data_IF_913321746836
#
_entry.id   IF_913321746836
#
_cell.length_a   1.000
_cell.length_b   1.000
_cell.length_c   1.000
_cell.angle_alpha   90.00
_cell.angle_beta   90.00
_cell.angle_gamma   90.00
#
_symmetry.space_group_name_H-M   'P 1'
#
loop_
_entity.id
_entity.type
_entity.pdbx_description
1 polymer ?
#
# COMPACT_ATOMS: atom_id res chain seq x y z
N UNK A 1 34.38 0.30 -11.78
CA UNK A 1 33.09 1.27 -10.97
C UNK A 1 31.91 0.95 -11.52
N UNK A 2 31.15 0.52 -10.27
CA UNK A 2 29.88 -0.16 -10.79
C UNK A 2 28.55 0.76 -10.33
N UNK A 3 27.56 0.82 -11.27
CA UNK A 3 26.18 1.16 -11.17
C UNK A 3 26.57 2.02 -9.50
N UNK A 4 25.54 3.04 -9.71
CA UNK A 4 25.72 4.63 -8.08
C UNK A 4 25.12 3.50 -7.15
N UNK A 5 25.15 3.62 -6.14
CA UNK A 5 24.91 2.77 -4.70
C UNK A 5 23.83 2.72 -4.35
N UNK A 6 22.84 3.72 -4.91
CA UNK A 6 21.43 4.39 -4.91
C UNK A 6 20.81 4.34 -6.05
N UNK A 7 21.17 3.48 -7.13
CA UNK A 7 20.35 3.70 -8.16
C UNK A 7 20.34 2.16 -8.76
N UNK A 8 18.94 1.56 -9.33
CA UNK A 8 18.90 0.31 -9.91
C UNK A 8 18.98 0.82 -11.63
N UNK A 9 19.62 -0.05 -11.84
CA UNK A 9 19.93 0.01 -13.60
C UNK A 9 18.55 -0.95 -14.30
N UNK A 10 18.37 -0.39 -15.20
CA UNK A 10 17.50 -0.74 -15.80
C UNK A 10 17.15 -1.32 -17.54
N UNK A 11 18.08 -1.86 -18.19
CA UNK A 11 18.10 -1.81 -19.59
C UNK A 11 17.69 -3.32 -20.33
N UNK A 12 17.16 -2.12 -21.46
CA UNK A 12 16.22 -2.84 -22.49
C UNK A 12 17.09 -2.86 -23.64
N UNK A 13 17.86 -3.98 -23.58
CA UNK A 13 18.75 -4.34 -24.69
C UNK A 13 18.05 -5.28 -26.08
N UNK A 14 18.75 -5.21 -27.13
CA UNK A 14 18.17 -6.05 -28.16
C UNK A 14 18.37 -7.53 -27.90
N UNK A 15 19.10 -7.78 -26.92
CA UNK A 15 19.50 -9.03 -26.57
C UNK A 15 18.42 -9.53 -25.42
N UNK A 16 17.60 -8.78 -24.98
CA UNK A 16 16.53 -9.02 -23.92
C UNK A 16 16.96 -7.99 -22.44
N UNK A 17 16.32 -8.01 -21.51
CA UNK A 17 16.23 -7.49 -20.33
C UNK A 17 17.55 -7.42 -19.75
N UNK A 18 17.92 -6.26 -19.26
CA UNK A 18 19.05 -6.37 -17.85
C UNK A 18 18.41 -5.52 -16.41
N UNK A 19 18.62 -6.14 -15.57
CA UNK A 19 18.04 -5.36 -14.22
C UNK A 19 19.01 -5.70 -13.14
N UNK A 20 19.41 -4.77 -13.10
CA UNK A 20 20.62 -4.75 -11.73
C UNK A 20 20.38 -3.65 -10.64
N UNK A 21 19.81 -4.32 -9.48
CA UNK A 21 19.77 -3.63 -8.17
C UNK A 21 20.94 -4.06 -6.77
N UNK A 22 21.50 -2.62 -6.64
CA UNK A 22 22.29 -2.30 -5.67
C UNK A 22 22.24 -2.96 -4.08
N UNK A 23 22.81 -3.86 -3.98
CA UNK A 23 22.69 -4.02 -1.94
C UNK A 23 23.48 -4.18 -1.33
N UNK A 24 23.58 -4.16 -0.20
CA UNK A 24 24.53 -3.74 1.31
C UNK A 24 25.88 -4.37 0.76
N UNK A 25 26.79 -3.87 1.70
CA UNK A 25 27.65 -4.82 1.41
C UNK A 25 28.56 -4.83 0.21
N UNK A 26 28.59 -4.19 -0.83
CA UNK A 26 28.90 -4.19 -2.65
C UNK A 26 28.17 -5.31 -2.97
N UNK A 27 27.20 -5.92 -2.78
CA UNK A 27 26.53 -6.91 -3.28
C UNK A 27 25.75 -6.30 -4.15
N UNK A 28 25.04 -6.81 -5.23
CA UNK A 28 23.89 -6.96 -6.72
C UNK A 28 23.58 -7.95 -6.51
N UNK A 29 22.12 -7.51 -7.11
CA UNK A 29 20.96 -8.22 -7.35
C UNK A 29 21.14 -8.26 -9.43
N UNK A 30 21.18 -9.58 -9.97
CA UNK A 30 20.84 -9.16 -11.27
C UNK A 30 19.52 -10.24 -11.58
N UNK A 31 19.19 -9.59 -12.63
CA UNK A 31 17.86 -10.19 -12.85
C UNK A 31 18.01 -10.21 -14.73
N UNK A 32 17.86 -11.30 -15.43
CA UNK A 32 18.02 -10.94 -17.03
C UNK A 32 16.93 -12.31 -17.44
N UNK A 33 16.58 -11.95 -18.18
CA UNK A 33 15.58 -13.31 -19.12
C UNK A 33 17.27 -13.47 -20.16
N UNK A 34 16.51 -15.52 -19.75
CA UNK A 34 17.46 -16.04 -21.26
C UNK A 34 16.70 -16.67 -21.98
N UNK A 35 17.36 -16.76 -22.85
CA UNK A 35 16.66 -17.88 -24.22
C UNK A 35 17.11 -19.46 -23.77
N UNK A 36 16.10 -19.83 -24.27
CA UNK A 36 16.32 -21.23 -24.53
C UNK A 36 15.95 -22.19 -23.31
N UNK A 37 16.19 -23.88 -23.01
CA UNK A 37 15.97 -24.36 -22.12
C UNK A 37 16.60 -24.50 -20.85
N UNK A 38 17.45 -23.09 -20.69
CA UNK A 38 17.90 -23.19 -19.51
C UNK A 38 17.35 -23.48 -18.18
N UNK A 39 17.74 -24.67 -17.16
CA UNK A 39 17.28 -24.88 -16.23
C UNK A 39 18.27 -25.21 -14.67
N UNK A 40 19.34 -24.66 -15.10
CA UNK A 40 20.35 -24.20 -14.09
C UNK A 40 21.00 -22.96 -14.12
N UNK A 41 21.16 -21.74 -12.93
CA UNK A 41 21.52 -20.90 -13.20
C UNK A 41 23.58 -20.94 -12.95
N UNK A 42 24.47 -20.73 -13.69
CA UNK A 42 25.74 -20.54 -13.64
C UNK A 42 26.33 -19.25 -13.87
N UNK A 43 27.68 -19.27 -13.45
CA UNK A 43 28.33 -17.47 -13.22
C UNK A 43 28.38 -17.19 -14.66
N UNK A 44 29.31 -17.99 -15.81
CA UNK A 44 29.46 -17.62 -17.01
C UNK A 44 28.18 -17.17 -17.82
N UNK A 45 27.65 -17.72 -17.93
CA UNK A 45 26.15 -17.84 -18.73
C UNK A 45 25.60 -15.83 -17.74
N UNK A 46 25.61 -15.64 -16.47
CA UNK A 46 25.45 -14.38 -15.87
C UNK A 46 26.66 -13.51 -16.18
N UNK A 47 27.97 -13.56 -16.37
CA UNK A 47 29.04 -13.18 -16.96
C UNK A 47 28.45 -12.77 -18.34
N UNK A 48 28.19 -13.44 -19.16
CA UNK A 48 27.89 -13.24 -20.87
C UNK A 48 27.26 -12.42 -20.55
N UNK A 49 25.52 -12.48 -20.14
CA UNK A 49 24.65 -11.54 -20.04
C UNK A 49 25.09 -9.84 -19.47
N UNK A 50 25.99 -9.96 -18.77
CA UNK A 50 26.36 -8.80 -17.99
C UNK A 50 27.50 -8.06 -19.29
N UNK A 51 27.82 -9.19 -20.10
CA UNK A 51 29.10 -8.31 -20.92
C UNK A 51 28.53 -7.95 -22.64
N UNK A 52 27.21 -8.35 -22.86
CA UNK A 52 26.69 -8.01 -23.92
C UNK A 52 25.16 -7.13 -23.71
N UNK A 53 24.81 -6.88 -22.13
CA UNK A 53 23.64 -6.40 -22.20
C UNK A 53 23.99 -4.94 -21.27
N UNK A 54 25.28 -4.79 -20.45
CA UNK A 54 25.35 -3.58 -19.93
C UNK A 54 26.31 -2.84 -20.56
N UNK A 55 25.28 -1.22 -19.82
CA UNK A 55 25.72 -0.17 -20.41
C UNK A 55 27.16 0.36 -20.02
N UNK A 56 27.72 -0.45 -19.08
CA UNK A 56 28.72 -0.61 -17.89
C UNK A 56 29.31 -1.65 -18.17
N UNK A 57 30.86 -1.56 -17.78
CA UNK A 57 31.86 -2.72 -17.36
C UNK A 57 32.05 -3.52 -16.69
N UNK A 58 31.09 -3.93 -16.03
CA UNK A 58 31.29 -4.36 -14.37
C UNK A 58 31.53 -5.72 -14.37
N UNK A 59 32.76 -6.09 -13.87
CA UNK A 59 32.96 -8.06 -13.30
C UNK A 59 31.95 -7.94 -12.15
N UNK A 60 31.47 -9.44 -12.60
CA UNK A 60 30.44 -10.09 -11.86
C UNK A 60 31.57 -11.45 -11.18
N UNK A 61 31.70 -11.41 -9.77
CA UNK A 61 32.06 -12.23 -9.06
C UNK A 61 31.38 -12.84 -7.90
N UNK A 62 32.15 -13.58 -7.03
CA UNK A 62 31.57 -14.72 -5.56
C UNK A 62 30.00 -14.40 -5.60
N UNK A 63 29.32 -15.36 -6.81
CA UNK A 63 28.03 -15.31 -6.51
C UNK A 63 27.19 -15.93 -5.14
N UNK A 64 26.79 -15.17 -4.25
CA UNK A 64 26.14 -15.93 -2.81
C UNK A 64 24.78 -16.54 -3.21
N UNK A 65 24.09 -16.83 -4.02
CA UNK A 65 22.70 -17.20 -4.60
C UNK A 65 22.81 -16.90 -6.17
N UNK A 66 21.94 -18.15 -6.96
CA UNK A 66 21.70 -17.90 -8.34
C UNK A 66 20.51 -19.15 -8.43
N UNK A 67 19.11 -18.82 -9.27
CA UNK A 67 18.02 -19.42 -9.55
C UNK A 67 17.92 -18.69 -10.59
N UNK A 68 16.89 -20.15 -11.89
CA UNK A 68 16.14 -19.74 -13.21
C UNK A 68 14.82 -20.24 -12.66
N UNK A 69 14.45 -19.04 -13.05
CA UNK A 69 12.79 -19.33 -12.07
C UNK A 69 11.74 -19.30 -13.86
N UNK A 70 10.61 -19.55 -14.08
CA UNK A 70 9.87 -19.41 -14.96
C UNK A 70 9.05 -18.42 -14.44
N UNK A 71 8.59 -17.20 -14.92
CA UNK A 71 7.50 -16.47 -15.16
C UNK A 71 6.36 -17.42 -15.49
N UNK A 72 5.28 -16.74 -14.70
CA UNK A 72 3.87 -17.53 -14.66
C UNK A 72 3.05 -16.22 -14.05
N UNK A 73 1.88 -16.19 -14.76
CA UNK A 73 0.83 -15.11 -14.21
C UNK A 73 -0.66 -15.95 -13.91
N UNK A 74 -0.78 -16.01 -12.64
CA UNK A 74 -2.19 -16.92 -11.99
C UNK A 74 -2.49 -16.28 -10.98
N UNK A 75 -3.73 -16.21 -11.19
CA UNK A 75 -4.65 -15.79 -9.45
C UNK A 75 -5.86 -17.01 -9.68
N UNK A 76 -6.26 -16.92 -8.52
CA UNK A 76 -7.33 -17.84 -7.98
C UNK A 76 -8.54 -16.87 -8.10
N UNK A 77 -10.05 -17.80 -8.45
CA UNK A 77 -11.08 -16.71 -8.60
C UNK A 77 -11.72 -16.69 -7.62
N UNK A 78 -11.70 -16.97 -6.24
CA UNK A 78 -11.67 -16.57 -5.11
C UNK A 78 -10.41 -16.57 -4.25
N UNK A 79 -10.09 -15.80 -3.11
CA UNK A 79 -9.60 -15.26 -1.38
C UNK A 79 -9.79 -15.97 -0.96
N UNK A 80 -10.92 -16.45 -0.56
CA UNK A 80 -11.78 -17.21 0.51
C UNK A 80 -12.75 -18.32 -0.35
N UNK A 81 -12.73 -19.20 0.90
CA UNK A 81 -13.98 -20.34 0.48
C UNK A 81 -14.13 -20.85 1.95
N UNK A 82 -15.61 -19.97 2.34
CA UNK A 82 -16.11 -20.80 3.76
C UNK A 82 -14.77 -20.15 4.25
N UNK A 83 -14.09 -20.85 5.02
CA UNK A 83 -13.49 -20.89 6.30
C UNK A 83 -11.75 -20.95 6.03
N UNK A 84 -11.84 -21.37 4.97
CA UNK A 84 -10.35 -21.50 3.85
C UNK A 84 -10.06 -19.62 3.31
N UNK A 85 -8.45 -19.61 4.09
CA UNK A 85 -8.62 -17.94 2.86
C UNK A 85 -7.13 -18.36 2.28
N UNK A 86 -6.90 -17.95 0.72
CA UNK A 86 -5.60 -17.81 0.16
C UNK A 86 -4.98 -16.40 0.18
N UNK A 87 -3.64 -16.72 0.82
CA UNK A 87 -3.06 -15.15 0.78
C UNK A 87 -1.77 -15.64 -0.21
N UNK A 88 -1.06 -13.99 -0.77
CA UNK A 88 0.02 -14.34 -1.65
C UNK A 88 0.52 -14.90 -2.88
N UNK A 89 1.43 -15.68 -3.05
CA UNK A 89 2.12 -16.87 -4.14
C UNK A 89 0.54 -17.91 -4.08
N UNK A 90 0.11 -18.51 -3.12
CA UNK A 90 -0.82 -19.60 -3.09
C UNK A 90 -2.32 -18.75 -3.34
N UNK A 91 -2.38 -17.40 -3.76
CA UNK A 91 -3.75 -16.86 -4.35
C UNK A 91 -3.26 -16.25 -5.80
N UNK A 92 -2.22 -15.58 -5.69
CA UNK A 92 -1.64 -15.00 -6.81
C UNK A 92 -0.30 -15.12 -7.04
N UNK A 93 0.06 -15.04 -8.14
CA UNK A 93 1.51 -15.12 -9.09
C UNK A 93 1.41 -14.61 -10.33
N UNK A 94 2.69 -13.54 -9.84
CA UNK A 94 2.75 -12.45 -11.00
C UNK A 94 4.26 -12.22 -11.77
N UNK A 95 4.40 -12.02 -12.59
CA UNK A 95 5.71 -11.34 -13.41
C UNK A 95 6.80 -10.68 -11.95
N UNK A 96 8.08 -10.81 -11.85
CA UNK A 96 8.73 -10.03 -10.98
C UNK A 96 9.06 -8.70 -11.44
N UNK A 97 8.28 -7.83 -12.56
CA UNK A 97 8.80 -6.63 -13.76
C UNK A 97 8.78 -6.12 -12.62
N UNK A 98 7.76 -6.21 -11.46
CA UNK A 98 7.29 -4.63 -10.57
C UNK A 98 7.85 -4.82 -9.44
N UNK A 99 8.65 -6.12 -9.23
CA UNK A 99 8.75 -5.94 -7.54
C UNK A 99 7.99 -6.45 -6.73
N UNK A 100 6.37 -7.12 -7.02
CA UNK A 100 5.23 -6.49 -5.72
C UNK A 100 4.84 -8.12 -5.47
N UNK A 101 5.62 -9.29 -5.38
CA UNK A 101 4.83 -10.72 -4.91
C UNK A 101 5.18 -9.82 -3.63
N UNK A 102 6.07 -9.81 -2.87
CA UNK A 102 6.47 -10.37 -1.08
C UNK A 102 5.29 -8.98 -0.70
N UNK A 103 5.53 -8.03 -1.36
CA UNK A 103 4.85 -7.10 -0.87
C UNK A 103 3.37 -6.85 -0.94
N UNK A 104 2.64 -7.74 -2.07
CA UNK A 104 1.33 -7.80 -2.14
C UNK A 104 0.85 -8.98 -0.70
N UNK A 105 1.85 -10.22 -1.09
CA UNK A 105 1.64 -10.94 0.07
C UNK A 105 1.24 -10.41 1.40
N UNK A 106 2.46 -9.85 1.50
CA UNK A 106 2.25 -9.47 2.90
C UNK A 106 1.21 -8.36 3.01
N UNK A 107 1.18 -7.68 2.50
CA UNK A 107 -0.42 -6.75 2.28
C UNK A 107 -1.73 -7.70 2.57
N UNK A 108 -1.66 -8.76 1.64
CA UNK A 108 -2.96 -9.60 1.62
C UNK A 108 -3.09 -10.55 3.29
N UNK A 109 -1.83 -10.39 3.75
CA UNK A 109 -1.64 -11.41 5.27
C UNK A 109 -1.79 -10.22 6.22
N UNK A 110 -2.05 -9.03 6.05
CA UNK A 110 -1.96 -8.31 7.24
C UNK A 110 -3.40 -7.41 7.04
N UNK A 111 -4.34 -7.24 5.38
CA UNK A 111 -5.58 -7.11 5.78
C UNK A 111 -6.26 -8.18 6.37
N UNK A 112 -6.11 -9.29 6.40
CA UNK A 112 -6.74 -10.82 6.34
C UNK A 112 -6.58 -10.72 8.10
N UNK A 113 -5.51 -10.50 9.19
CA UNK A 113 -4.80 -10.68 10.09
C UNK A 113 -6.03 -10.23 11.27
N UNK A 114 -5.86 -8.57 10.83
CA UNK A 114 -7.25 -8.14 12.38
C UNK A 114 -9.02 -8.44 12.21
N UNK A 115 -9.03 -9.20 10.74
CA UNK A 115 -9.99 -9.33 10.57
C UNK A 115 -10.43 -10.77 11.11
N UNK A 116 -9.40 -11.49 10.76
CA UNK A 116 -9.76 -12.79 11.40
C UNK A 116 -9.65 -12.57 13.16
N UNK A 117 -8.86 -11.76 13.51
CA UNK A 117 -8.77 -11.39 15.13
C UNK A 117 -10.19 -11.45 15.92
N UNK A 118 -11.23 -10.16 14.70
CA UNK A 118 -12.32 -9.74 15.18
C UNK A 118 -12.98 -10.91 15.39
N UNK A 119 -12.79 -11.80 14.01
CA UNK A 119 -14.11 -12.70 13.81
C UNK A 119 -14.26 -13.83 15.35
N UNK A 120 -12.94 -14.12 15.35
CA UNK A 120 -12.46 -15.08 16.31
C UNK A 120 -13.37 -14.61 18.10
N UNK A 121 -12.68 -13.19 18.22
CA UNK A 121 -12.76 -12.50 19.64
C UNK A 121 -14.11 -11.89 19.88
N UNK A 122 -14.80 -11.87 18.80
CA UNK A 122 -15.86 -10.22 18.69
C UNK A 122 -16.86 -10.86 18.31
N UNK A 123 -16.81 -12.29 17.71
CA UNK A 123 -17.76 -12.87 16.53
C UNK A 123 -18.30 -11.94 16.14
N UNK A 124 -17.23 -11.21 15.02
CA UNK A 124 -17.28 -10.32 14.06
C UNK A 124 -18.17 -10.99 12.65
N UNK A 125 -19.41 -10.45 12.23
CA UNK A 125 -19.82 -11.23 11.33
C UNK A 125 -19.01 -11.68 10.08
N UNK A 126 -20.10 -12.29 9.26
CA UNK A 126 -19.45 -12.89 8.08
C UNK A 126 -18.72 -11.68 6.45
N UNK A 127 -20.03 -10.67 7.30
CA UNK A 127 -19.35 -9.74 5.72
C UNK A 127 -17.82 -9.10 6.01
N UNK A 128 -17.67 -9.06 7.17
CA UNK A 128 -16.32 -8.80 7.44
C UNK A 128 -15.02 -9.32 6.88
N UNK A 129 -15.45 -10.76 7.20
CA UNK A 129 -14.47 -11.55 6.48
C UNK A 129 -14.83 -11.80 4.94
N UNK A 130 -15.63 -11.50 4.45
CA UNK A 130 -15.87 -11.11 2.99
C UNK A 130 -15.23 -10.54 2.43
N UNK A 131 -15.03 -9.28 2.71
CA UNK A 131 -14.61 -7.72 2.49
C UNK A 131 -12.65 -8.27 2.36
N UNK A 132 -12.17 -8.98 2.90
CA UNK A 132 -10.59 -9.65 2.35
C UNK A 132 -11.06 -10.08 0.65
N UNK A 133 -11.94 -10.60 0.74
CA UNK A 133 -11.68 -11.53 -0.98
C UNK A 133 -12.13 -9.55 -1.98
N UNK A 134 -12.99 -8.84 -1.59
CA UNK A 134 -13.17 -7.98 -2.23
C UNK A 134 -12.72 -6.88 -2.38
N UNK A 135 -11.71 -6.56 -1.15
CA UNK A 135 -10.76 -6.25 -1.25
C UNK A 135 -9.45 -5.97 -1.74
N UNK A 136 -9.11 -7.55 -1.53
CA UNK A 136 -7.18 -8.19 -2.05
C UNK A 136 -7.51 -8.38 -3.23
N UNK A 137 -8.82 -9.22 -3.47
CA UNK A 137 -8.76 -10.01 -5.14
C UNK A 137 -8.64 -9.16 -6.49
N UNK A 138 -9.54 -7.72 -6.20
CA UNK A 138 -8.76 -6.88 -7.23
C UNK A 138 -7.92 -6.21 -7.29
N UNK A 139 -6.46 -6.14 -6.18
CA UNK A 139 -5.36 -5.42 -5.78
C UNK A 139 -4.75 -6.77 -6.80
N UNK A 140 -4.84 -7.98 -6.76
CA UNK A 140 -3.87 -8.52 -7.23
C UNK A 140 -4.59 -9.22 -8.19
N UNK A 141 -5.62 -8.05 -9.15
CA UNK A 141 -5.52 -8.48 -10.77
C UNK A 141 -5.16 -7.69 -10.83
N UNK A 142 -5.24 -6.26 -10.54
CA UNK A 142 -4.58 -5.01 -11.01
C UNK A 142 -3.06 -5.41 -10.85
N UNK A 143 -2.62 -5.97 -9.79
CA UNK A 143 -0.51 -6.47 -10.18
C UNK A 143 -0.75 -7.15 -11.48
N UNK A 144 -1.26 -8.32 -11.41
CA UNK A 144 -0.97 -9.35 -12.31
C UNK A 144 -1.41 -8.49 -13.87
N UNK A 145 -2.19 -7.58 -14.20
CA UNK A 145 -2.49 -6.79 -15.37
C UNK A 145 -1.65 -5.84 -15.51
N UNK A 146 -0.66 -5.16 -14.26
CA UNK A 146 0.17 -3.90 -14.79
C UNK A 146 1.73 -5.00 -14.97
N UNK A 147 1.97 -5.83 -14.03
CA UNK A 147 3.17 -6.75 -14.37
C UNK A 147 3.51 -7.24 -15.90
N UNK A 148 2.02 -7.86 -16.15
CA UNK A 148 2.61 -8.55 -17.45
C UNK A 148 1.97 -7.80 -18.62
N UNK A 149 1.88 -6.46 -18.20
CA UNK A 149 1.82 -5.45 -19.26
C UNK A 149 3.58 -4.90 -19.61
N UNK A 150 4.10 -4.59 -17.95
CA UNK A 150 5.67 -4.79 -18.16
C UNK A 150 6.09 -5.80 -18.82
N UNK A 151 5.73 -6.75 -18.60
CA UNK A 151 6.95 -7.90 -19.05
C UNK A 151 6.32 -8.35 -20.68
N UNK A 152 5.22 -8.12 -21.49
CA UNK A 152 4.80 -7.15 -22.78
C UNK A 152 6.11 -6.41 -23.40
N UNK A 153 5.90 -5.57 -22.91
CA UNK A 153 6.64 -3.99 -23.01
C UNK A 153 8.58 -4.17 -22.68
N UNK A 154 8.68 -5.04 -21.92
CA UNK A 154 10.29 -5.87 -21.92
C UNK A 154 10.54 -6.94 -23.51
N UNK A 155 9.36 -7.71 -23.72
CA UNK A 155 9.62 -8.59 -24.84
C UNK A 155 9.17 -8.09 -25.97
N UNK A 156 9.24 -6.96 -26.46
CA UNK A 156 9.05 -6.26 -27.93
C UNK A 156 10.02 -7.20 -28.54
N UNK A 157 10.03 -7.79 -29.58
CA UNK A 157 10.79 -8.23 -31.14
C UNK A 157 10.47 -7.34 -31.90
N UNK A 158 9.36 -6.21 -32.58
CA UNK A 158 9.56 -5.60 -33.45
C UNK A 158 10.12 -4.29 -33.08
N UNK A 159 11.04 -3.91 -34.41
CA UNK A 159 11.78 -2.76 -34.46
C UNK A 159 11.08 -1.65 -34.10
N UNK A 160 10.06 -1.76 -34.99
CA UNK A 160 9.12 -0.34 -34.90
C UNK A 160 8.74 -0.46 -33.14
N UNK A 161 8.41 -1.08 -32.95
CA UNK A 161 7.52 -1.16 -31.40
C UNK A 161 8.54 -0.80 -30.37
N UNK A 162 10.11 -1.06 -30.43
CA UNK A 162 11.15 -0.93 -29.86
C UNK A 162 11.09 0.58 -30.02
N UNK A 163 11.31 1.03 -31.04
CA UNK A 163 11.37 2.30 -31.52
C UNK A 163 10.41 3.33 -30.61
N UNK A 164 9.58 2.84 -30.80
CA UNK A 164 8.19 3.68 -29.97
C UNK A 164 8.21 3.54 -28.85
N UNK A 165 8.53 2.47 -28.21
CA UNK A 165 8.94 2.09 -26.90
C UNK A 165 9.24 3.02 -25.93
N UNK A 166 10.83 3.16 -26.62
CA UNK A 166 12.22 3.70 -26.18
C UNK A 166 11.77 5.44 -26.30
N UNK A 167 11.31 5.63 -27.48
CA UNK A 167 11.03 7.59 -27.78
C UNK A 167 9.81 7.95 -27.09
N UNK A 168 8.55 7.07 -26.15
CA UNK A 168 7.67 7.67 -25.44
C UNK A 168 8.34 6.85 -24.08
N UNK A 169 9.40 6.46 -23.51
CA UNK A 169 10.16 6.21 -22.49
C UNK A 169 10.84 7.79 -22.18
N UNK A 170 11.46 7.75 -23.32
CA UNK A 170 12.45 9.10 -23.18
C UNK A 170 11.54 10.48 -22.72
N UNK A 171 10.63 10.50 -23.83
CA UNK A 171 9.55 11.50 -23.98
C UNK A 171 8.99 11.51 -22.73
N UNK A 172 7.95 10.89 -22.00
CA UNK A 172 7.39 10.41 -20.86
C UNK A 172 7.99 10.48 -19.65
N UNK A 173 8.91 9.98 -19.43
CA UNK A 173 9.49 9.37 -17.86
C UNK A 173 10.18 10.31 -17.27
N UNK A 174 10.97 11.74 -17.79
CA UNK A 174 10.85 12.54 -16.61
C UNK A 174 9.88 13.52 -16.55
N UNK A 175 8.81 13.31 -16.77
CA UNK A 175 7.61 14.19 -16.23
C UNK A 175 7.67 13.62 -15.08
N UNK A 176 7.26 14.99 -13.73
CA UNK A 176 6.79 14.50 -12.72
C UNK A 176 5.60 13.56 -12.19
N UNK A 177 4.62 13.96 -12.96
CA UNK A 177 3.44 13.07 -13.31
C UNK A 177 3.40 12.02 -13.31
N UNK A 178 4.48 11.36 -14.22
CA UNK A 178 4.72 10.27 -14.83
C UNK A 178 5.77 9.44 -13.74
N UNK A 179 6.55 9.51 -13.57
CA UNK A 179 7.35 9.17 -12.43
C UNK A 179 6.64 9.58 -10.74
N UNK A 180 5.87 10.36 -10.60
CA UNK A 180 4.64 10.16 -9.39
C UNK A 180 3.59 9.30 -9.28
N UNK A 181 2.97 8.67 -11.01
CA UNK A 181 2.33 7.78 -11.22
C UNK A 181 2.91 6.01 -11.29
N UNK A 182 4.27 6.23 -11.55
CA UNK A 182 5.05 5.10 -11.23
C UNK A 182 5.54 4.51 -9.74
N UNK A 183 6.17 5.34 -9.01
CA UNK A 183 6.37 5.78 -7.94
C UNK A 183 4.92 4.80 -7.26
N UNK A 184 3.66 5.56 -7.01
CA UNK A 184 2.65 5.21 -6.65
C UNK A 184 2.16 3.89 -6.30
N UNK A 185 2.35 3.75 -7.67
CA UNK A 185 1.98 2.25 -8.42
C UNK A 185 2.90 1.22 -7.87
N UNK A 186 3.76 1.61 -8.00
CA UNK A 186 5.18 0.49 -7.52
C UNK A 186 5.23 0.41 -6.17
N UNK A 187 5.33 1.60 -5.32
CA UNK A 187 4.63 1.27 -3.74
C UNK A 187 3.66 0.93 -3.06
N UNK A 188 2.40 0.68 -3.81
CA UNK A 188 0.79 0.23 -3.73
C UNK A 188 0.31 1.26 -2.63
N UNK A 189 0.80 2.06 -2.85
CA UNK A 189 0.62 3.32 -1.96
C UNK A 189 -0.54 4.08 -2.20
N UNK A 190 -1.11 3.66 -3.32
CA UNK A 190 -2.53 4.13 -4.37
C UNK A 190 -3.76 3.34 -4.30
N UNK A 191 -3.54 2.08 -3.47
CA UNK A 191 -4.82 1.38 -2.88
C UNK A 191 -5.62 2.04 -2.32
N UNK A 192 -7.38 1.27 -2.77
CA UNK A 192 -7.95 2.37 -2.06
C UNK A 192 -9.17 1.07 -2.34
N UNK A 193 -10.09 1.31 -1.16
CA UNK A 193 -10.71 -0.21 -1.21
C UNK A 193 -12.51 0.79 -1.38
N UNK A 194 -12.55 1.52 -1.95
CA UNK A 194 -14.02 2.50 -2.04
C UNK A 194 -14.96 2.01 -2.16
N UNK A 195 -14.92 0.75 -2.68
CA UNK A 195 -16.55 -0.46 -2.45
C UNK A 195 -16.66 -1.31 -1.77
N UNK A 196 -15.91 -1.54 -1.20
CA UNK A 196 -15.56 -2.32 0.15
C UNK A 196 -17.10 -2.31 0.97
N UNK A 197 -17.62 -3.84 1.69
CA UNK A 197 -18.47 -3.42 2.95
C UNK A 197 -18.35 -2.38 4.11
N UNK A 198 -16.77 -2.62 4.38
CA UNK A 198 -16.11 -2.22 5.61
C UNK A 198 -16.04 -0.12 5.43
N UNK A 199 -16.40 -0.16 4.35
CA UNK A 199 -16.00 1.06 4.10
C UNK A 199 -17.37 2.59 3.99
N UNK A 200 -17.32 2.97 5.00
CA UNK A 200 -18.59 3.96 4.96
C UNK A 200 -18.36 5.92 5.37
N UNK A 201 -18.22 6.53 3.81
CA UNK A 201 -18.50 7.69 3.49
C UNK A 201 -19.61 8.68 4.23
N UNK A 202 -19.81 9.00 5.38
CA UNK A 202 -20.39 10.12 5.53
C UNK A 202 -20.01 11.31 5.27
N UNK A 203 -21.25 12.19 4.84
CA UNK A 203 -20.70 13.40 4.13
C UNK A 203 -19.84 13.92 4.68
N UNK A 204 -18.63 13.98 3.47
CA UNK A 204 -17.52 14.98 3.84
C UNK A 204 -16.79 15.22 2.49
N UNK A 205 -17.55 16.81 1.96
CA UNK A 205 -17.21 17.29 1.02
C UNK A 205 -16.09 17.97 0.51
N UNK A 206 -15.34 17.72 -0.15
CA UNK A 206 -13.92 18.29 -0.82
C UNK A 206 -13.68 17.33 -1.55
N UNK A 207 -13.11 18.35 -3.17
CA UNK A 207 -12.85 17.60 -3.83
C UNK A 207 -11.34 16.76 -4.02
N UNK A 208 -10.57 17.58 -2.58
CA UNK A 208 -9.77 16.73 -2.11
C UNK A 208 -9.12 16.16 -0.99
N UNK A 209 -11.08 16.39 -0.43
CA UNK A 209 -10.77 15.06 1.37
C UNK A 209 -10.40 13.81 0.89
N UNK A 210 -10.10 13.51 2.15
CA UNK A 210 -10.18 11.61 2.07
C UNK A 210 -10.86 11.09 2.18
N UNK A 211 -11.06 9.75 1.61
CA UNK A 211 -11.93 9.10 1.93
C UNK A 211 -12.22 7.94 2.49
N UNK A 212 -13.27 6.99 2.73
CA UNK A 212 -13.69 5.70 3.33
C UNK A 212 -13.08 4.88 2.37
N UNK A 213 -11.90 4.47 2.75
CA UNK A 213 -11.32 3.07 1.75
C UNK A 213 -10.26 3.60 1.32
N UNK A 214 -9.50 5.08 1.84
CA UNK A 214 -8.25 5.68 1.33
C UNK A 214 -7.05 4.96 2.52
N UNK A 215 -5.85 5.12 2.11
CA UNK A 215 -4.55 4.50 3.07
C UNK A 215 -4.78 5.90 4.19
N UNK A 216 -4.76 6.03 5.18
CA UNK A 216 -4.80 7.15 6.24
C UNK A 216 -3.26 7.43 5.90
N UNK A 217 -2.88 8.93 5.40
CA UNK A 217 -2.07 9.54 5.12
C UNK A 217 -1.03 9.99 6.38
N UNK A 218 0.21 10.00 6.58
CA UNK A 218 1.14 9.96 8.24
C UNK A 218 1.09 11.22 8.28
N UNK A 219 1.70 12.01 8.75
CA UNK A 219 1.84 13.18 9.28
C UNK A 219 2.51 13.53 10.56
N UNK A 220 3.59 14.46 10.45
CA UNK A 220 4.02 14.99 11.73
C UNK A 220 2.62 15.51 12.79
N UNK A 221 3.16 15.16 14.19
CA UNK A 221 2.27 15.41 15.28
C UNK A 221 2.70 15.57 16.25
N UNK A 222 2.40 16.65 17.57
CA UNK A 222 2.99 16.67 19.00
C UNK A 222 2.06 15.94 19.63
N UNK A 223 2.50 14.97 20.48
CA UNK A 223 1.77 14.21 21.85
C UNK A 223 1.44 15.53 22.82
N UNK A 224 0.80 15.15 23.79
CA UNK A 224 0.48 15.27 24.72
C UNK A 224 1.28 15.95 25.48
N UNK A 225 3.00 15.04 25.47
CA UNK A 225 3.91 15.56 26.97
C UNK A 225 5.08 16.34 25.95
N UNK A 226 4.19 16.92 24.77
CA UNK A 226 4.83 18.06 24.18
C UNK A 226 6.19 17.31 23.20
N UNK A 227 6.48 15.89 22.99
CA UNK A 227 7.27 15.06 22.37
C UNK A 227 6.62 15.01 20.29
N UNK A 228 7.60 15.34 19.60
CA UNK A 228 7.65 15.33 18.38
C UNK A 228 7.04 13.80 18.09
N UNK A 229 6.30 13.66 16.59
CA UNK A 229 6.02 12.06 16.92
C UNK A 229 5.26 11.95 15.31
N UNK A 230 4.78 11.21 14.66
CA UNK A 230 3.62 11.00 13.98
C UNK A 230 2.61 10.41 14.41
N UNK A 231 1.26 10.50 13.17
CA UNK A 231 0.34 9.52 13.01
C UNK A 231 0.83 8.12 12.97
N UNK A 232 1.80 7.76 12.29
CA UNK A 232 1.88 5.97 11.85
C UNK A 232 2.63 5.55 13.27
N UNK A 233 3.46 6.15 13.88
CA UNK A 233 3.84 5.46 14.97
C UNK A 233 2.53 5.40 16.31
N UNK A 234 1.56 6.41 16.45
CA UNK A 234 0.09 6.71 17.41
C UNK A 234 -0.35 4.81 16.55
N UNK A 235 -0.60 4.79 15.26
CA UNK A 235 -1.16 3.92 15.07
C UNK A 235 -0.91 2.18 15.20
N UNK A 236 0.00 2.40 15.68
CA UNK A 236 1.07 0.94 15.74
C UNK A 236 -0.16 0.08 16.74
N UNK A 237 -0.20 -0.99 16.80
CA UNK A 237 -1.38 -2.10 17.14
C UNK A 237 -2.23 -2.56 16.62
N UNK A 238 -3.39 -3.42 17.10
CA UNK A 238 -4.40 -3.87 16.48
C UNK A 238 -5.88 -3.40 16.85
N UNK A 239 -5.59 -2.22 17.43
CA UNK A 239 -6.93 -1.24 17.26
C UNK A 239 -7.27 -0.80 16.35
N UNK A 240 -8.25 0.26 16.27
CA UNK A 240 -9.05 0.88 15.61
C UNK A 240 -8.53 2.46 16.02
N UNK A 241 -8.48 3.23 14.95
CA UNK A 241 -7.91 5.01 16.11
C UNK A 241 -9.21 5.43 15.58
N UNK A 242 -10.19 6.08 16.61
CA UNK A 242 -10.90 6.95 15.76
C UNK A 242 -10.27 8.60 16.28
N UNK A 243 -9.96 8.91 14.89
CA UNK A 243 -9.23 10.84 15.03
C UNK A 243 -10.29 11.82 14.48
N UNK A 244 -10.62 12.32 15.52
CA UNK A 244 -10.83 14.11 15.23
C UNK A 244 -10.22 14.98 15.15
N UNK A 245 -10.65 15.69 14.46
CA UNK A 245 -10.37 17.05 14.18
C UNK A 245 -11.19 17.89 14.68
N UNK A 246 -10.89 18.86 16.16
CA UNK A 246 -12.30 19.35 16.52
C UNK A 246 -11.15 20.96 17.18
N UNK A 247 -10.80 21.70 16.32
CA UNK A 247 -9.96 23.17 16.18
C UNK A 247 -11.22 23.59 17.09
N UNK A 248 -11.02 25.16 17.85
CA UNK A 248 -11.90 26.20 18.13
C UNK A 248 -12.86 25.90 19.51
N UNK A 249 -13.79 26.18 19.60
CA UNK A 249 -15.05 26.50 20.64
C UNK A 249 -16.34 26.50 20.52
N UNK A 250 -16.46 26.02 19.42
CA UNK A 250 -17.97 26.02 18.67
C UNK A 250 -18.44 24.53 18.84
N UNK A 251 -20.18 24.63 18.66
CA UNK A 251 -21.06 23.63 19.11
C UNK A 251 -20.60 22.41 17.97
N UNK A 252 -20.15 22.78 16.54
CA UNK A 252 -19.38 21.41 15.88
C UNK A 252 -18.37 20.56 16.34
N UNK A 253 -17.17 21.28 17.19
CA UNK A 253 -15.91 20.93 17.89
C UNK A 253 -16.28 19.87 19.18
N UNK A 254 -16.99 20.44 19.75
CA UNK A 254 -17.70 20.27 21.03
C UNK A 254 -18.20 18.49 20.66
N UNK A 255 -19.21 18.73 19.91
CA UNK A 255 -19.92 17.58 19.11
C UNK A 255 -18.55 16.47 18.64
N UNK A 256 -17.56 16.56 17.92
CA UNK A 256 -16.80 16.04 17.28
C UNK A 256 -16.06 15.53 18.74
N UNK A 257 -15.93 16.38 20.04
CA UNK A 257 -15.02 15.41 20.55
C UNK A 257 -16.13 14.60 21.65
N UNK A 258 -17.17 14.76 21.75
CA UNK A 258 -17.76 13.63 22.25
C UNK A 258 -18.11 12.56 21.39
N UNK A 259 -18.34 12.47 20.09
CA UNK A 259 -18.10 11.71 19.44
C UNK A 259 -16.91 10.80 19.29
N UNK A 260 -15.75 11.08 19.76
CA UNK A 260 -14.73 10.55 19.85
C UNK A 260 -14.63 10.35 21.16
N UNK A 261 -14.89 11.03 21.93
CA UNK A 261 -14.88 10.16 23.56
C UNK A 261 -15.77 9.39 23.73
N UNK A 262 -17.02 9.12 23.59
CA UNK A 262 -18.07 7.97 23.08
C UNK A 262 -17.69 6.36 22.56
N UNK A 263 -16.91 6.29 21.27
CA UNK A 263 -16.24 5.04 20.69
C UNK A 263 -15.46 4.76 21.60
N UNK A 264 -14.29 5.49 22.44
CA UNK A 264 -13.77 4.98 23.62
C UNK A 264 -14.34 4.26 24.90
N UNK A 265 -15.22 4.70 25.14
CA UNK A 265 -16.12 3.98 26.15
C UNK A 265 -16.96 2.35 25.97
N UNK A 266 -17.42 2.34 24.53
CA UNK A 266 -18.19 1.74 23.97
C UNK A 266 -16.97 0.37 24.08
N UNK A 267 -15.65 0.87 23.57
CA UNK A 267 -14.95 -0.29 22.61
C UNK A 267 -13.90 0.25 23.32
N UNK A 268 -13.13 -0.38 24.69
CA UNK A 268 -11.89 0.37 24.95
C UNK A 268 -11.13 -0.57 25.36
N UNK A 269 -11.11 -1.50 24.34
CA UNK A 269 -9.87 -2.91 24.34
C UNK A 269 -9.71 -2.47 22.79
N UNK A 270 -10.29 -2.25 21.76
CA UNK A 270 -10.91 -2.06 20.56
C UNK A 270 -10.46 -0.82 19.89
N UNK A 271 -10.87 0.20 20.46
CA UNK A 271 -10.49 1.59 20.05
C UNK A 271 -9.62 2.25 20.76
N UNK A 272 -8.78 3.01 19.87
CA UNK A 272 -7.83 4.20 20.71
C UNK A 272 -8.66 5.44 20.21
N UNK A 273 -8.72 6.33 20.48
CA UNK A 273 -9.13 7.94 20.27
C UNK A 273 -7.77 8.44 20.41
N UNK A 274 -8.29 9.83 19.25
CA UNK A 274 -7.16 11.08 19.35
C UNK A 274 -8.18 11.80 18.78
N UNK A 275 -7.78 13.36 19.34
CA UNK A 275 -8.43 14.94 19.11
C UNK A 275 -7.05 15.42 18.72
N UNK A 276 -7.20 16.13 17.59
CA UNK A 276 -6.02 16.53 17.02
C UNK A 276 -6.27 17.84 16.66
N UNK A 277 -5.91 19.28 17.42
CA UNK A 277 -5.97 20.45 17.55
C UNK A 277 -4.61 21.55 16.85
N UNK A 278 -4.88 22.39 16.22
CA UNK A 278 -3.94 23.01 15.64
C UNK A 278 -3.81 24.01 17.00
N UNK A 279 -4.57 24.84 17.80
CA UNK A 279 -4.56 26.03 19.10
C UNK A 279 -4.98 25.24 20.40
N UNK A 280 -5.32 23.67 20.44
CA UNK A 280 -5.59 23.57 22.13
C UNK A 280 -4.26 22.37 22.35
N UNK A 281 -3.99 22.18 23.75
CA UNK A 281 -3.76 21.31 24.64
C UNK A 281 -4.27 20.10 23.70
N UNK A 282 -3.24 18.99 24.23
CA UNK A 282 -3.03 17.41 23.92
C UNK A 282 -2.46 16.95 22.59
N UNK A 283 -3.17 16.40 21.78
CA UNK A 283 -2.44 15.92 20.19
C UNK A 283 -2.57 17.00 19.53
N UNK A 284 -1.41 17.54 19.26
CA UNK A 284 -1.27 19.14 18.62
C UNK A 284 -0.99 19.22 16.61
N UNK A 285 -1.22 19.65 16.20
CA UNK A 285 -0.27 20.05 14.49
C UNK A 285 -0.55 21.43 14.16
N UNK A 286 0.09 22.00 15.13
CA UNK A 286 0.89 23.29 14.82
C UNK A 286 0.93 23.83 13.68
N UNK A 287 1.56 23.31 12.40
CA UNK A 287 1.81 23.78 11.47
C UNK A 287 0.32 22.95 10.24
N UNK A 288 -0.37 22.09 10.82
CA UNK A 288 -1.91 22.23 9.83
C UNK A 288 -1.70 21.10 8.84
N UNK A 289 -0.46 20.49 8.85
CA UNK A 289 -0.46 19.35 7.75
C UNK A 289 -1.10 18.17 7.58
N UNK A 290 -1.40 17.63 9.24
CA UNK A 290 -2.14 16.57 8.59
C UNK A 290 -3.63 17.29 8.66
N UNK A 291 -3.90 18.59 8.91
CA UNK A 291 -5.70 18.70 8.86
C UNK A 291 -5.09 18.84 7.39
N UNK A 292 -4.23 19.60 6.38
CA UNK A 292 -4.24 19.91 5.11
C UNK A 292 -4.50 18.09 4.95
N UNK A 293 -3.42 17.12 5.00
CA UNK A 293 -3.24 16.07 3.92
C UNK A 293 -5.03 15.15 4.55
N UNK A 294 -5.54 15.09 5.65
CA UNK A 294 -7.23 14.62 5.86
C UNK A 294 -8.03 15.71 4.99
N UNK A 295 -7.75 16.66 5.00
CA UNK A 295 -8.80 17.53 3.78
C UNK A 295 -9.83 18.64 5.40
N UNK A 296 -9.10 18.27 6.70
CA UNK A 296 -10.14 19.10 7.73
C UNK A 296 -10.41 19.98 7.74
N UNK A 297 -11.19 21.24 6.84
CA UNK A 297 -10.87 22.27 7.35
C UNK A 297 -12.11 22.72 8.60
N UNK A 298 -12.78 22.21 9.14
CA UNK A 298 -13.99 22.09 9.93
C UNK A 298 -13.92 20.31 11.08
N UNK A 299 -14.88 20.65 11.80
CA UNK A 299 -15.00 19.95 12.67
C UNK A 299 -15.84 18.52 11.90
N UNK A 300 -14.83 17.24 12.21
CA UNK A 300 -14.81 16.03 11.41
C UNK A 300 -13.84 14.69 12.01
N UNK A 301 -14.49 13.53 11.92
CA UNK A 301 -13.98 12.78 12.58
C UNK A 301 -13.96 11.37 11.48
N UNK A 302 -12.84 10.39 12.09
CA UNK A 302 -12.08 9.36 11.25
C UNK A 302 -12.64 7.85 11.97
N UNK A 303 -12.68 6.71 11.64
CA UNK A 303 -12.39 5.99 11.55
C UNK A 303 -11.31 4.97 11.10
N UNK A 304 -9.92 4.59 11.15
CA UNK A 304 -8.44 4.27 11.07
C UNK A 304 -9.00 2.52 11.28
N UNK A 305 -8.58 1.77 10.52
CA UNK A 305 -8.71 0.35 10.76
C UNK A 305 -7.27 0.16 11.39
N UNK A 306 -6.78 -1.50 11.63
CA UNK A 306 -5.56 -1.65 11.84
C UNK A 306 -4.80 -1.61 11.11
N UNK A 307 -4.94 -2.01 10.11
CA UNK A 307 -4.19 -2.22 8.57
C UNK A 307 -3.86 -0.90 8.14
N UNK A 308 -4.23 0.37 8.23
CA UNK A 308 -3.88 1.76 8.18
C UNK A 308 -4.88 2.57 7.00
N UNK A 309 -5.99 1.89 6.83
CA UNK A 309 -6.96 2.41 5.57
C UNK A 309 -8.46 3.00 6.50
N UNK A 310 -8.97 3.99 6.02
CA UNK A 310 -10.25 4.59 6.32
C UNK A 310 -10.81 3.94 6.44
N UNK A 311 -11.72 3.33 7.69
CA UNK A 311 -13.41 2.74 7.65
C UNK A 311 -14.23 3.88 7.51
N UNK A 312 -14.06 4.61 8.49
CA UNK A 312 -14.95 6.05 8.40
C UNK A 312 -14.76 7.42 8.29
N UNK A 313 -14.99 8.00 6.87
CA UNK A 313 -14.60 9.16 7.13
C UNK A 313 -16.34 10.31 7.32
N UNK A 314 -16.78 11.43 8.22
CA UNK A 314 -17.56 12.00 8.59
C UNK A 314 -17.98 13.15 9.11
N UNK A 315 -18.04 14.35 8.96
CA UNK A 315 -18.10 15.74 9.21
C UNK A 315 -19.18 15.62 10.30
N UNK A 316 -20.11 14.42 10.70
CA UNK A 316 -21.25 14.76 11.42
C UNK A 316 -21.20 14.85 13.10
N UNK A 317 -21.84 16.19 13.61
CA UNK A 317 -21.62 16.21 14.98
C UNK A 317 -22.50 15.03 15.78
N UNK A 318 -23.06 14.12 14.87
CA UNK A 318 -23.69 12.75 15.70
C UNK A 318 -23.23 11.66 15.88
N UNK A 319 -23.40 11.07 16.92
CA UNK A 319 -22.85 9.46 17.54
C UNK A 319 -23.66 8.26 15.86
N UNK A 320 -24.17 8.56 14.86
CA UNK A 320 -25.18 7.67 13.59
C UNK A 320 -23.74 7.32 13.51
N UNK A 321 -23.16 8.04 12.39
CA UNK A 321 -22.39 7.45 11.33
C UNK A 321 -21.04 6.74 12.09
N UNK A 322 -20.73 7.07 13.63
CA UNK A 322 -20.16 5.88 14.17
C UNK A 322 -20.14 4.63 14.53
N UNK A 323 -21.59 4.66 15.58
CA UNK A 323 -22.05 3.96 15.69
C UNK A 323 -22.99 2.84 15.02
N UNK A 324 -22.89 3.17 13.61
CA UNK A 324 -23.50 2.27 12.24
C UNK A 324 -22.08 1.60 12.01
N UNK A 325 -20.88 2.51 12.08
CA UNK A 325 -19.92 1.62 11.22
C UNK A 325 -19.19 0.94 12.18
N UNK A 326 -18.90 1.49 13.14
CA UNK A 326 -18.49 0.26 14.60
C UNK A 326 -19.35 -0.97 15.10
N UNK A 327 -20.80 -0.88 14.65
CA UNK A 327 -21.73 -1.76 14.98
C UNK A 327 -21.96 -2.81 13.89
N UNK A 328 -21.16 -2.30 12.78
CA UNK A 328 -21.14 -3.06 11.47
C UNK A 328 -19.85 -4.14 11.30
N UNK A 329 -18.73 -3.56 12.41
CA UNK A 329 -17.51 -4.45 11.96
C UNK A 329 -17.09 -4.95 13.18
N UNK A 330 -17.55 -4.41 14.88
CA UNK A 330 -17.48 -4.61 16.06
C UNK A 330 -18.47 -5.66 16.89
N UNK A 331 -19.41 -5.99 16.45
CA UNK A 331 -20.31 -7.11 16.59
C UNK A 331 -20.15 -7.44 18.18
N UNK A 332 -20.92 -7.34 19.15
CA UNK A 332 -20.70 -7.95 20.41
C UNK A 332 -19.47 -7.61 21.42
N UNK A 333 -19.20 -6.30 21.68
CA UNK A 333 -18.99 -6.54 23.16
C UNK A 333 -20.21 -6.12 24.06
#
# INVERSE_FOLDING_TARGET
MGTPPDRILVEFSHDGLLFVAPLKGGRARIIADVTGDVTEADEATVRAIMAARSPVLVEVSDPAWMTVFRISERQVPRYRHDRIFLAGDAAHIHSPAGGQGMNTGMQDAYNLGWKLELALKQNAGDGLLESYHDERHPVGAMVLATTGRMLRMIDLKSMVGRFTRDTLIGLLGPRETVQSRMRQQLSQHNIAYHDSAITLNDWHHGRQAIKAGDRAPDGPLIDPDGHPTTLFEVMRGPGHLVLGFADGADAGADAVRHVVEAAEYKHPDMVKTMIVSRDRPGWRDPEGELHKRYGASGPCHFVIRPDGYIGLASNSPDLVPMGRYLGGILQHA
#
